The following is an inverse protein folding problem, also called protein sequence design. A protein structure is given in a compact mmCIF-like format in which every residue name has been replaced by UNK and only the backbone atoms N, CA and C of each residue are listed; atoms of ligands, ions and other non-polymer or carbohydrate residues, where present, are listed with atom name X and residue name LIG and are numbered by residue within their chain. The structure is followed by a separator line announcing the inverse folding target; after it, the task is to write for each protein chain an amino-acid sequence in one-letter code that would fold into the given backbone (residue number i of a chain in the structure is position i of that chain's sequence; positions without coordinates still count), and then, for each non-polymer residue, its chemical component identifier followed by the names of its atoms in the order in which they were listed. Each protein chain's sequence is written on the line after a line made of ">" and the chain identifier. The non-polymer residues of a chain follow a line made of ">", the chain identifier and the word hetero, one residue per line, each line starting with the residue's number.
data_IF_933867914199
#
_entry.id   IF_933867914199
#
_cell.length_a   1.000
_cell.length_b   1.000
_cell.length_c   1.000
_cell.angle_alpha   90.00
_cell.angle_beta   90.00
_cell.angle_gamma   90.00
#
_symmetry.space_group_name_H-M   'P 1'
#
loop_
_entity.id
_entity.type
_entity.pdbx_description
1 polymer ?
#
# COMPACT_ATOMS: atom_id res chain seq x y z
N UNK A 1 -15.37 4.03 -18.79
CA UNK A 1 -15.29 2.92 -18.04
C UNK A 1 -15.17 3.00 -16.71
N UNK A 2 -15.34 2.32 -15.95
CA UNK A 2 -14.57 2.14 -13.88
C UNK A 2 -13.34 1.27 -14.31
N UNK A 3 -12.58 1.51 -13.54
CA UNK A 3 -11.11 0.68 -13.48
C UNK A 3 -10.74 0.92 -11.63
N UNK A 4 -10.44 -0.15 -11.35
CA UNK A 4 -9.71 -0.14 -9.85
C UNK A 4 -8.34 0.72 -10.04
N UNK A 5 -8.17 0.77 -8.42
CA UNK A 5 -7.02 1.74 -8.08
C UNK A 5 -5.94 0.46 -8.31
N UNK A 6 -4.96 0.40 -9.74
CA UNK A 6 -3.76 -0.35 -9.47
C UNK A 6 -2.44 0.14 -9.22
N UNK A 7 -1.62 -0.47 -8.18
CA UNK A 7 -0.13 0.13 -7.78
C UNK A 7 0.65 -0.25 -8.94
N UNK A 8 1.34 0.87 -9.70
CA UNK A 8 2.17 0.85 -10.74
C UNK A 8 3.43 1.31 -10.23
N UNK A 9 3.76 1.47 -9.28
CA UNK A 9 4.97 2.07 -8.56
C UNK A 9 5.35 1.65 -7.67
N UNK A 10 6.55 1.00 -6.45
CA UNK A 10 6.72 1.07 -5.07
C UNK A 10 8.20 1.44 -5.11
N UNK A 11 8.38 3.04 -4.01
CA UNK A 11 9.77 3.18 -3.28
C UNK A 11 10.12 3.40 -2.25
N UNK A 12 10.97 2.99 -2.19
CA UNK A 12 11.96 3.53 -0.80
C UNK A 12 11.83 5.28 -0.53
N UNK A 13 10.40 6.20 0.20
CA UNK A 13 11.05 7.50 0.41
C UNK A 13 11.54 7.89 1.38
N UNK A 14 11.65 6.87 2.27
CA UNK A 14 13.02 7.15 3.56
C UNK A 14 13.69 5.53 4.04
N UNK A 15 14.74 5.70 4.79
CA UNK A 15 14.91 4.31 5.26
C UNK A 15 13.63 3.44 6.06
N UNK A 16 12.41 4.21 6.17
CA UNK A 16 11.31 3.25 7.01
C UNK A 16 10.63 3.88 6.66
N UNK A 17 9.84 4.27 5.18
CA UNK A 17 8.73 4.97 4.51
C UNK A 17 9.18 3.67 3.11
N UNK A 18 8.14 3.53 2.82
CA UNK A 18 7.71 3.17 1.50
C UNK A 18 6.68 3.99 0.57
N UNK A 19 6.86 4.60 -0.42
CA UNK A 19 5.78 5.32 -1.22
C UNK A 19 5.00 4.30 -2.20
N UNK A 20 3.68 4.12 -2.27
CA UNK A 20 3.05 3.25 -3.57
C UNK A 20 2.43 4.63 -4.25
N UNK A 21 2.57 4.39 -5.61
CA UNK A 21 1.67 5.17 -6.03
C UNK A 21 0.83 3.89 -7.19
N UNK A 22 -0.51 5.17 -7.67
CA UNK A 22 -2.10 3.89 -7.92
C UNK A 22 -2.01 4.50 -9.24
N UNK A 23 -2.49 4.25 -10.37
CA UNK A 23 -3.04 4.26 -11.56
C UNK A 23 -4.66 4.25 -11.08
N UNK A 24 -5.68 4.74 -11.79
CA UNK A 24 -6.78 4.70 -12.01
C UNK A 24 -7.58 4.95 -10.97
N UNK A 25 -7.46 6.01 -10.13
CA UNK A 25 -7.53 6.76 -8.80
C UNK A 25 -8.13 8.19 -9.91
N UNK A 26 -9.79 7.98 -9.58
CA UNK A 26 -10.74 9.35 -10.36
C UNK A 26 -10.64 10.41 -9.11
N UNK A 27 -10.79 10.09 -8.26
CA UNK A 27 -10.48 11.41 -7.30
C UNK A 27 -9.14 11.11 -6.22
N UNK A 28 -9.54 9.91 -5.49
CA UNK A 28 -8.57 9.95 -4.32
C UNK A 28 -8.79 8.81 -3.79
N UNK A 29 -7.18 7.63 -3.20
CA UNK A 29 -7.35 7.08 -2.29
C UNK A 29 -8.35 7.12 -1.19
N UNK A 30 -8.61 6.21 -0.27
CA UNK A 30 -9.46 6.39 0.89
C UNK A 30 -9.19 5.20 1.90
N UNK A 31 -8.83 5.11 2.96
CA UNK A 31 -8.87 4.11 3.95
C UNK A 31 -9.22 3.85 5.33
N UNK A 32 -9.96 3.41 5.73
CA UNK A 32 -10.90 3.42 7.25
C UNK A 32 -9.73 2.90 8.18
N UNK A 33 -9.17 1.89 7.79
CA UNK A 33 -8.80 1.31 8.59
C UNK A 33 -7.49 1.79 9.63
N UNK A 34 -7.66 1.93 11.19
CA UNK A 34 -6.74 2.66 11.72
C UNK A 34 -5.67 1.86 12.56
N UNK A 35 -6.14 0.49 12.39
CA UNK A 35 -5.26 -0.60 13.04
C UNK A 35 -4.33 -1.42 12.69
N UNK A 36 -3.32 -1.11 12.41
CA UNK A 36 -1.81 -1.76 11.77
C UNK A 36 -2.09 -3.14 11.67
N UNK A 37 -2.67 -4.18 12.04
CA UNK A 37 -2.96 -5.26 12.16
C UNK A 37 -3.62 -5.86 11.02
N UNK A 38 -4.41 -5.03 10.61
CA UNK A 38 -5.66 -4.82 9.45
C UNK A 38 -5.32 -4.23 8.41
N UNK A 39 -4.19 -3.92 8.00
CA UNK A 39 -3.18 -3.56 6.93
C UNK A 39 -3.66 -4.39 5.70
N UNK A 40 -3.97 -4.17 4.57
CA UNK A 40 -3.67 -5.09 3.93
C UNK A 40 -2.06 -5.26 2.55
N UNK A 41 -1.55 -4.71 3.76
CA UNK A 41 0.03 -5.40 2.87
C UNK A 41 0.78 -6.12 3.65
N UNK A 42 1.87 -6.42 3.07
CA UNK A 42 2.97 -7.14 3.52
C UNK A 42 4.18 -6.54 2.83
N UNK A 43 4.90 -6.59 3.87
CA UNK A 43 6.21 -5.85 3.62
C UNK A 43 7.81 -7.12 4.00
N UNK A 44 8.62 -7.46 3.49
CA UNK A 44 9.30 -8.09 3.66
C UNK A 44 10.87 -7.52 2.75
N UNK A 45 11.79 -7.82 4.03
CA UNK A 45 13.21 -7.39 3.66
C UNK A 45 14.06 -8.84 3.12
N UNK A 46 15.66 -8.16 3.25
CA UNK A 46 16.17 -9.20 3.49
C UNK A 46 16.30 -10.35 4.81
N UNK A 47 16.12 -9.39 5.85
CA UNK A 47 16.35 -10.23 7.17
C UNK A 47 14.55 -10.70 6.97
N UNK A 48 13.36 -10.65 6.27
CA UNK A 48 12.26 -10.96 6.85
C UNK A 48 11.51 -10.20 6.74
N UNK A 49 10.02 -10.23 7.61
CA UNK A 49 9.26 -9.45 7.47
C UNK A 49 9.15 -8.20 8.37
N UNK A 50 8.76 -7.22 8.26
CA UNK A 50 8.92 -5.51 8.46
C UNK A 50 7.63 -5.52 8.78
N UNK A 51 7.19 -5.17 9.96
CA UNK A 51 6.01 -4.39 10.75
C UNK A 51 5.78 -3.42 10.05
N UNK A 52 4.07 -2.88 10.25
CA UNK A 52 3.96 -1.65 9.18
C UNK A 52 3.62 -0.71 10.77
N UNK A 53 4.51 -0.02 10.90
CA UNK A 53 3.96 1.33 12.07
C UNK A 53 2.58 2.26 12.05
N UNK A 54 2.55 2.56 10.62
CA UNK A 54 1.52 3.36 10.43
C UNK A 54 1.00 3.52 8.61
N UNK A 55 0.03 4.53 8.51
CA UNK A 55 0.27 4.55 7.37
C UNK A 55 -0.49 6.33 6.63
N UNK A 56 0.05 7.02 5.53
CA UNK A 56 -0.39 8.23 5.37
C UNK A 56 -0.94 8.22 3.63
N UNK A 57 -1.74 8.98 3.46
CA UNK A 57 -2.15 9.48 2.04
C UNK A 57 -1.56 10.63 1.48
N UNK A 58 -0.35 10.77 0.89
CA UNK A 58 0.44 12.46 1.11
C UNK A 58 -0.36 13.38 -0.39
N UNK A 59 -0.48 11.93 -1.49
CA UNK A 59 -1.12 12.79 -2.23
C UNK A 59 -2.17 11.65 -3.43
N UNK A 60 -3.79 12.41 -3.53
CA UNK A 60 -4.72 11.22 -3.85
C UNK A 60 -4.42 10.17 -4.67
N UNK A 61 -3.24 10.29 -5.37
CA UNK A 61 -3.38 8.77 -6.19
C UNK A 61 -1.70 7.70 -5.40
N UNK A 62 -1.46 8.45 -3.71
CA UNK A 62 -0.26 7.74 -3.06
C UNK A 62 -0.60 7.52 -1.75
N UNK A 63 -0.11 6.04 -1.47
CA UNK A 63 -0.38 5.81 -0.21
C UNK A 63 1.34 5.60 0.21
N UNK A 64 0.91 5.84 1.69
CA UNK A 64 2.66 5.90 2.19
C UNK A 64 2.66 5.21 3.56
N UNK A 65 3.53 3.80 3.65
CA UNK A 65 3.58 2.91 4.36
C UNK A 65 4.85 3.47 5.35
N UNK A 66 4.54 3.52 6.63
CA UNK A 66 5.53 3.88 7.49
C UNK A 66 6.13 2.42 8.81
N UNK A 67 7.30 1.80 8.46
CA UNK A 67 7.80 1.02 9.14
C UNK A 67 8.39 1.00 10.43
N UNK A 68 8.35 -0.12 11.25
CA UNK A 68 8.89 0.21 12.83
C UNK A 68 10.65 -0.26 12.58
N UNK A 69 11.14 -0.31 11.27
CA UNK A 69 12.56 -0.73 11.49
C UNK A 69 12.81 -0.21 9.86
N UNK A 70 14.16 0.05 9.90
CA UNK A 70 15.00 0.27 8.72
C UNK A 70 14.90 -0.76 7.80
N UNK A 71 14.23 -0.69 6.36
CA UNK A 71 14.76 -1.72 5.48
C UNK A 71 15.88 -1.89 4.93
N UNK A 72 16.15 -2.91 5.02
CA UNK A 72 18.07 -3.58 4.53
C UNK A 72 17.69 -4.76 3.21
N UNK A 73 18.50 -4.28 2.32
CA UNK A 73 18.36 -4.82 0.68
C UNK A 73 17.16 -4.47 -0.10
N UNK A 74 17.32 -5.76 -0.76
CA UNK A 74 15.66 -6.01 -1.27
C UNK A 74 14.83 -6.22 -0.53
N UNK A 75 13.64 -5.33 -0.70
CA UNK A 75 12.33 -5.46 -0.73
C UNK A 75 11.14 -5.20 -0.89
N UNK A 76 10.22 -6.14 -0.88
CA UNK A 76 8.69 -6.91 -1.42
C UNK A 76 8.19 -6.17 -0.43
N UNK A 77 6.68 -5.55 -1.50
CA UNK A 77 5.50 -4.72 -0.76
C UNK A 77 4.67 -5.71 -1.32
N UNK A 78 3.95 -6.63 -1.03
CA UNK A 78 2.39 -7.65 -1.51
C UNK A 78 1.22 -6.45 -1.07
N UNK A 79 0.56 -6.06 -1.69
CA UNK A 79 -0.80 -5.20 -1.35
C UNK A 79 -1.98 -6.40 -1.50
N UNK A 80 -3.07 -6.68 -0.64
CA UNK A 80 -4.15 -7.86 -0.54
C UNK A 80 -3.67 -8.99 -0.95
N UNK A 81 -3.06 -9.43 -0.06
CA UNK A 81 -2.43 -11.03 -0.51
C UNK A 81 -2.94 -12.12 -0.47
N UNK A 82 -4.31 -11.98 0.29
CA UNK A 82 -5.44 -12.72 0.11
C UNK A 82 -6.59 -12.49 -0.15
N UNK A 83 -7.81 -12.68 0.08
CA UNK A 83 -9.37 -12.04 -0.42
C UNK A 83 -9.65 -11.25 1.00
N UNK A 84 -10.30 -10.19 0.71
CA UNK A 84 -10.23 -8.79 1.59
C UNK A 84 -11.69 -8.49 1.46
N UNK A 85 -12.45 -8.34 2.29
CA UNK A 85 -13.78 -7.40 1.71
C UNK A 85 -13.42 -6.28 1.31
N UNK A 86 -13.99 -5.81 0.20
CA UNK A 86 -13.82 -4.12 -0.50
C UNK A 86 -13.21 -3.00 0.80
N UNK A 87 -14.21 -3.03 2.30
CA UNK A 87 -14.27 -1.90 2.87
C UNK A 87 -12.62 -1.65 3.73
N UNK A 88 -11.83 -3.05 4.32
CA UNK A 88 -10.48 -3.09 4.53
C UNK A 88 -9.44 -2.84 3.64
N UNK A 89 -9.58 -2.83 2.04
CA UNK A 89 -8.65 -2.29 1.24
C UNK A 89 -8.43 -0.68 1.36
N UNK A 90 -7.24 -0.48 0.64
CA UNK A 90 -7.54 1.15 -0.20
C UNK A 90 -8.55 1.32 -0.98
N UNK A 91 -9.26 2.21 -1.33
CA UNK A 91 -10.20 2.35 -2.43
C UNK A 91 -10.41 3.74 -3.06
N UNK A 92 -10.67 3.88 -4.63
CA UNK A 92 -10.91 4.97 -4.94
C UNK A 92 -12.25 5.77 -4.41
N UNK A 93 -12.32 6.97 -3.64
CA UNK A 93 -13.70 7.10 -3.21
C UNK A 93 -14.66 7.54 -4.23
N UNK A 94 -14.12 7.86 -5.35
CA UNK A 94 -15.16 7.79 -6.51
C UNK A 94 -15.64 6.18 -6.76
N UNK A 95 -16.41 6.55 -6.78
CA UNK A 95 -17.84 4.59 -6.56
C UNK A 95 -17.27 3.85 -6.15
N UNK A 96 -16.37 3.77 -5.05
CA UNK A 96 -15.69 3.02 -3.79
C UNK A 96 -15.34 1.66 -4.53
N UNK A 97 -14.19 1.87 -5.15
CA UNK A 97 -13.65 1.08 -6.04
C UNK A 97 -12.24 0.22 -5.42
N UNK A 98 -12.20 -0.61 -4.70
CA UNK A 98 -11.17 -1.28 -4.10
C UNK A 98 -9.56 -1.19 -5.04
N UNK A 99 -8.66 -1.47 -4.25
CA UNK A 99 -7.42 -1.52 -4.98
C UNK A 99 -7.54 -2.92 -5.48
N UNK A 100 -6.45 -2.78 -6.58
CA UNK A 100 -6.17 -4.58 -7.15
C UNK A 100 -5.53 -5.18 -6.33
N UNK A 101 -4.89 -6.36 -5.94
CA UNK A 101 -3.87 -7.01 -5.46
C UNK A 101 -2.37 -6.53 -6.13
N UNK A 102 -1.44 -6.58 -5.54
CA UNK A 102 -0.39 -6.29 -6.27
C UNK A 102 1.26 -7.03 -5.98
N UNK A 103 2.07 -7.10 -6.46
CA UNK A 103 3.26 -7.38 -5.99
C UNK A 103 4.67 -6.30 -6.64
N UNK A 104 5.12 -5.64 -5.67
CA UNK A 104 6.52 -4.80 -6.21
C UNK A 104 7.32 -5.25 -5.41
N UNK A 105 8.36 -5.09 -6.06
CA UNK A 105 10.25 -5.14 -5.87
C UNK A 105 10.54 -3.73 -5.67
N UNK A 106 11.33 -3.53 -4.63
CA UNK A 106 11.94 -2.47 -4.49
C UNK A 106 13.50 -2.33 -4.24
N UNK A 107 14.25 -1.73 -4.86
CA UNK A 107 15.72 -2.15 -4.43
C UNK A 107 17.07 -1.30 -3.95
#
# INVERSE_FOLDING_TARGET
>A
KFRHPDCVEARKASARRILLRFEHVDERLHFESMIPAELPFVVRDSKGPVEIEGWTIPKPDQFELRLKRTLVGRTVVIGAPGTYPPFIVPQDISGHRPMLGFTQVLE
#
